data_IF_538160204155
#
_entry.id   IF_538160204155
#
_cell.length_a   1.000
_cell.length_b   1.000
_cell.length_c   1.000
_cell.angle_alpha   90.00
_cell.angle_beta   90.00
_cell.angle_gamma   90.00
#
_symmetry.space_group_name_H-M   'P 1'
#
loop_
_entity.id
_entity.type
_entity.pdbx_description
1 polymer ?
#
# COMPACT_ATOMS: atom_id res chain seq x y z
N UNK A 1 -17.09 -7.67 11.21
CA UNK A 1 -15.99 -7.51 11.15
C UNK A 1 -15.67 -6.49 12.37
N UNK A 2 -14.38 -6.30 12.57
CA UNK A 2 -14.17 -5.65 13.59
C UNK A 2 -13.72 -3.98 13.29
N UNK A 3 -14.63 -2.97 13.46
CA UNK A 3 -14.32 -1.49 13.08
C UNK A 3 -13.29 -1.18 13.82
N UNK A 4 -12.35 -1.23 14.80
CA UNK A 4 -10.93 -1.32 14.94
C UNK A 4 -10.34 -1.39 14.34
N UNK A 5 -10.02 -2.97 13.52
CA UNK A 5 -8.90 -3.00 12.90
C UNK A 5 -9.16 -2.44 11.70
N UNK A 6 -10.05 -2.11 10.95
CA UNK A 6 -10.57 -0.82 9.74
C UNK A 6 -9.66 0.21 10.14
N UNK A 7 -10.12 0.87 11.43
CA UNK A 7 -9.44 2.12 11.65
C UNK A 7 -7.43 1.92 12.09
N UNK A 8 -7.07 0.92 12.64
CA UNK A 8 -5.90 0.57 12.84
C UNK A 8 -5.26 1.06 11.07
N UNK A 9 -6.00 0.06 10.21
CA UNK A 9 -5.42 -0.36 8.77
C UNK A 9 -5.45 0.90 7.65
N UNK A 10 -7.04 1.76 8.40
CA UNK A 10 -6.83 2.84 7.51
C UNK A 10 -5.73 3.80 7.81
N UNK A 11 -5.24 3.93 9.13
CA UNK A 11 -4.17 4.86 9.80
C UNK A 11 -3.01 4.26 9.01
N UNK A 12 -2.82 2.98 9.09
CA UNK A 12 -1.62 2.53 8.42
C UNK A 12 -1.49 2.60 7.20
N UNK A 13 -2.52 2.72 6.22
CA UNK A 13 -1.96 2.88 4.77
C UNK A 13 -2.28 4.44 4.80
N UNK A 14 -2.92 4.88 5.08
CA UNK A 14 -2.81 6.98 5.41
C UNK A 14 -1.18 7.28 5.83
N UNK A 15 -0.69 7.08 6.47
CA UNK A 15 1.04 7.03 6.79
C UNK A 15 2.23 6.52 5.93
N UNK A 16 1.65 5.24 5.05
CA UNK A 16 2.33 4.53 4.14
C UNK A 16 1.85 5.47 2.74
N UNK A 17 0.68 6.19 2.37
CA UNK A 17 0.90 7.04 1.94
C UNK A 17 1.49 8.50 1.96
N UNK A 18 1.40 8.74 2.64
CA UNK A 18 2.39 9.95 2.76
C UNK A 18 3.49 10.03 2.98
N UNK A 19 4.43 8.79 4.06
CA UNK A 19 5.49 8.35 3.78
C UNK A 19 6.03 8.16 2.25
N UNK A 20 5.41 7.02 1.91
CA UNK A 20 5.77 7.02 0.44
C UNK A 20 5.89 8.51 -0.76
N UNK A 21 4.57 9.26 -0.61
CA UNK A 21 4.74 10.65 -1.19
C UNK A 21 6.15 10.96 -0.92
N UNK A 22 6.79 11.30 0.41
CA UNK A 22 7.56 12.29 0.97
C UNK A 22 9.18 11.18 0.34
N UNK A 23 9.09 10.33 0.58
CA UNK A 23 10.33 9.45 0.04
C UNK A 23 10.49 9.45 -1.71
N UNK A 24 9.78 10.11 -2.11
CA UNK A 24 9.31 9.86 -3.62
C UNK A 24 11.04 11.69 -3.49
N UNK A 25 10.66 12.28 -3.20
CA UNK A 25 11.79 13.27 -3.37
C UNK A 25 13.57 12.83 -3.41
N UNK A 26 13.73 11.87 -1.72
CA UNK A 26 14.52 11.36 -1.61
C UNK A 26 15.13 10.32 -2.83
N UNK A 27 14.58 9.33 -3.05
CA UNK A 27 15.42 8.41 -3.87
C UNK A 27 15.20 9.05 -5.25
N UNK A 28 14.30 9.96 -5.73
CA UNK A 28 14.44 10.85 -7.05
C UNK A 28 15.36 11.30 -7.24
N UNK A 29 16.04 12.25 -6.04
CA UNK A 29 17.37 13.13 -5.59
C UNK A 29 18.44 12.58 -6.11
N UNK A 30 18.62 11.27 -5.70
CA UNK A 30 19.78 10.20 -6.08
C UNK A 30 20.35 10.31 -7.41
N UNK A 31 21.54 10.60 -7.38
CA UNK A 31 22.62 10.11 -8.81
C UNK A 31 22.06 9.50 -9.43
N UNK A 32 22.57 8.09 -9.09
CA UNK A 32 21.44 6.84 -10.05
C UNK A 32 20.07 6.65 -10.80
N UNK A 33 19.50 7.61 -10.26
CA UNK A 33 18.12 7.46 -10.75
C UNK A 33 18.21 8.88 -11.61
N UNK A 34 18.76 9.67 -11.08
CA UNK A 34 18.90 10.94 -12.26
C UNK A 34 19.61 10.29 -13.89
N UNK A 35 20.54 9.32 -13.77
CA UNK A 35 21.22 9.29 -14.75
C UNK A 35 20.69 8.27 -15.27
N UNK A 36 18.91 7.00 -15.10
CA UNK A 36 19.09 6.48 -16.07
C UNK A 36 17.92 7.02 -17.33
N UNK A 37 17.38 6.25 -18.31
CA UNK A 37 16.96 6.92 -19.64
C UNK A 37 15.42 7.55 -18.97
N UNK A 38 15.13 8.49 -19.99
CA UNK A 38 13.78 8.94 -19.72
C UNK A 38 12.53 8.43 -19.57
N UNK A 39 12.57 7.13 -20.19
CA UNK A 39 11.42 6.13 -20.01
C UNK A 39 11.12 6.06 -18.98
N UNK A 40 12.69 5.31 -18.41
CA UNK A 40 12.59 4.62 -16.99
C UNK A 40 12.17 5.73 -15.79
N UNK A 41 13.17 6.68 -16.26
CA UNK A 41 12.27 8.12 -15.40
C UNK A 41 11.79 8.37 -14.82
N UNK A 42 10.48 8.43 -16.39
CA UNK A 42 9.12 8.92 -16.03
C UNK A 42 8.52 7.79 -15.69
N UNK A 43 8.06 6.61 -16.21
CA UNK A 43 7.53 5.44 -15.43
C UNK A 43 8.09 4.95 -13.77
N UNK A 44 9.19 5.29 -13.50
CA UNK A 44 9.86 5.17 -12.02
C UNK A 44 8.78 6.62 -11.36
N UNK A 45 9.20 7.83 -11.85
CA UNK A 45 8.35 8.68 -11.22
C UNK A 45 6.80 8.53 -10.59
N UNK A 46 6.28 8.66 -11.95
CA UNK A 46 4.70 8.44 -12.44
C UNK A 46 4.13 7.03 -11.46
N UNK A 47 4.91 5.70 -11.80
CA UNK A 47 4.12 4.91 -10.97
C UNK A 47 4.74 4.95 -9.48
N UNK A 48 6.00 5.53 -8.85
CA UNK A 48 5.70 5.73 -6.81
C UNK A 48 4.42 6.45 -6.88
N UNK A 49 4.28 7.72 -7.60
CA UNK A 49 3.00 8.62 -6.84
C UNK A 49 2.01 8.35 -7.38
N UNK A 50 1.37 6.53 -8.39
CA UNK A 50 0.37 5.88 -8.76
C UNK A 50 -0.03 5.17 -6.95
N UNK A 51 1.14 4.66 -6.82
CA UNK A 51 1.70 3.84 -5.50
C UNK A 51 1.04 4.42 -4.37
N UNK A 52 1.39 5.59 -4.54
CA UNK A 52 1.15 7.02 -2.95
C UNK A 52 -0.24 7.01 -3.27
N UNK A 53 -1.00 7.25 -4.45
CA UNK A 53 -2.63 6.73 -4.63
C UNK A 53 -3.25 6.50 -4.10
N UNK A 54 -2.80 4.82 -4.72
CA UNK A 54 -3.23 3.28 -4.16
C UNK A 54 -3.71 3.07 -2.80
N UNK A 55 -2.21 3.78 -2.10
CA UNK A 55 -2.38 3.66 -0.80
C UNK A 55 -3.40 4.20 -0.10
N UNK A 56 -3.47 5.86 -0.14
CA UNK A 56 -4.44 6.18 0.04
C UNK A 56 -6.17 6.14 -0.18
N UNK A 57 -6.27 5.09 -1.39
CA UNK A 57 -7.42 4.79 -1.87
C UNK A 57 -7.78 3.51 -0.86
N UNK A 58 -6.63 2.84 -0.78
CA UNK A 58 -6.88 1.67 0.42
C UNK A 58 -6.79 2.36 2.00
N UNK A 59 -6.70 3.17 2.33
CA UNK A 59 -6.53 4.14 3.70
C UNK A 59 -8.18 4.58 3.49
N UNK A 60 -9.13 4.98 2.87
CA UNK A 60 -10.07 5.73 1.84
C UNK A 60 -11.02 4.47 2.71
N UNK A 61 -10.53 3.17 1.97
CA UNK A 61 -11.90 2.05 2.10
C UNK A 61 -11.96 1.41 3.17
N UNK A 62 -10.57 1.38 4.18
CA UNK A 62 -11.17 0.78 5.13
C UNK A 62 -11.52 1.71 6.71
N UNK A 63 -11.51 3.04 6.04
CA UNK A 63 -12.22 4.29 6.71
C UNK A 63 -13.72 3.81 6.62
N UNK A 64 -13.57 3.86 5.02
CA UNK A 64 -15.59 3.69 5.05
C UNK A 64 -16.07 2.16 5.84
N UNK A 65 -14.86 1.30 5.87
CA UNK A 65 -15.92 -0.30 6.64
C UNK A 65 -15.37 -0.28 7.77
N UNK A 66 -14.75 0.52 8.55
CA UNK A 66 -14.74 1.26 9.77
C UNK A 66 -16.14 2.25 10.57
N UNK A 67 -16.50 2.70 9.39
CA UNK A 67 -17.71 3.36 9.91
C UNK A 67 -19.41 2.03 9.75
N UNK A 68 -19.01 1.35 8.90
CA UNK A 68 -20.19 0.24 8.94
C UNK A 68 -19.94 -1.35 8.87
N UNK A 69 -19.07 -1.56 10.18
CA UNK A 69 -18.44 -3.30 10.41
C UNK A 69 -19.86 -4.41 10.01
N UNK A 70 -20.98 -3.89 10.20
CA UNK A 70 -21.99 -4.91 10.28
C UNK A 70 -22.58 -4.71 8.42
N UNK A 71 -21.97 -4.35 7.54
CA UNK A 71 -21.99 -4.12 6.44
C UNK A 71 -21.30 -5.15 5.77
N UNK A 72 -22.82 -6.15 4.60
CA UNK A 72 -22.37 -7.38 3.92
C UNK A 72 -21.27 -6.78 2.83
N UNK A 73 -19.92 -7.77 3.20
CA UNK A 73 -19.16 -7.73 2.36
C UNK A 73 -19.57 -8.66 1.00
N UNK A 74 -19.58 -7.80 -0.06
CA UNK A 74 -19.86 -8.97 -1.36
C UNK A 74 -18.68 -9.64 -1.70
N UNK A 75 -18.74 -10.63 -2.48
CA UNK A 75 -17.45 -10.93 -3.83
C UNK A 75 -16.66 -10.21 -4.04
N UNK A 76 -17.18 -9.54 -4.50
CA UNK A 76 -16.48 -7.90 -5.45
C UNK A 76 -15.79 -7.08 -4.23
N UNK A 77 -16.15 -7.20 -2.99
CA UNK A 77 -15.48 -6.61 -1.85
C UNK A 77 -14.46 -7.47 -1.90
N UNK A 78 -14.48 -8.47 -1.65
CA UNK A 78 -13.40 -9.70 -1.82
C UNK A 78 -12.15 -9.67 -2.33
N UNK A 79 -12.97 -10.11 -3.97
CA UNK A 79 -11.86 -9.76 -5.07
C UNK A 79 -11.12 -8.47 -4.91
N UNK A 80 -11.41 -7.42 -4.59
CA UNK A 80 -10.90 -5.88 -4.62
C UNK A 80 -9.79 -6.07 -3.46
N UNK A 81 -10.12 -6.80 -2.48
CA UNK A 81 -9.14 -6.55 -1.22
C UNK A 81 -7.68 -7.75 -1.19
N UNK A 82 -8.85 -8.80 -1.84
CA UNK A 82 -7.91 -10.06 -2.13
C UNK A 82 -6.71 -9.36 -2.91
N UNK A 83 -6.82 -8.83 -4.33
CA UNK A 83 -6.06 -8.36 -5.32
C UNK A 83 -5.41 -6.84 -4.45
N UNK A 84 -5.50 -6.41 -3.60
CA UNK A 84 -4.93 -5.44 -2.75
C UNK A 84 -3.63 -6.30 -2.05
N UNK A 85 -4.27 -6.89 -1.32
CA UNK A 85 -3.57 -8.08 -0.69
C UNK A 85 -2.32 -8.59 -1.16
N UNK A 86 -2.29 -9.34 -2.65
CA UNK A 86 -1.69 -10.05 -3.18
C UNK A 86 -0.33 -9.10 -4.29
N UNK A 87 -1.22 -7.85 -4.59
CA UNK A 87 -0.45 -6.76 -5.46
C UNK A 87 0.77 -6.40 -4.08
N UNK A 88 0.56 -6.24 -2.84
CA UNK A 88 1.17 -5.77 -1.68
C UNK A 88 2.19 -6.35 -1.27
N UNK A 89 1.71 -8.04 -1.22
CA UNK A 89 2.93 -8.64 -1.03
C UNK A 89 3.65 -9.56 -1.79
N UNK A 90 3.37 -9.25 -3.10
CA UNK A 90 4.29 -9.47 -4.30
C UNK A 90 5.52 -8.28 -4.39
N UNK A 91 5.42 -7.02 -4.37
CA UNK A 91 5.93 -6.03 -4.04
C UNK A 91 6.70 -6.38 -2.76
N UNK A 92 6.63 -6.16 -1.51
CA UNK A 92 7.23 -6.99 -0.57
C UNK A 92 8.22 -7.70 -0.37
N UNK A 93 7.75 -9.31 -1.63
CA UNK A 93 8.86 -10.29 -1.77
C UNK A 93 9.48 -9.73 -3.03
N UNK A 94 9.32 -8.89 -3.68
CA UNK A 94 10.35 -8.34 -4.75
C UNK A 94 11.06 -7.64 -3.97
N UNK A 95 11.04 -5.91 -3.16
CA UNK A 95 11.54 -5.80 -2.12
C UNK A 95 12.76 -6.42 -1.23
N UNK A 96 12.22 -7.49 -0.95
CA UNK A 96 12.89 -8.15 -0.02
C UNK A 96 14.32 -9.04 -0.74
N UNK A 97 13.74 -9.64 -1.93
CA UNK A 97 14.66 -10.67 -3.24
C UNK A 97 15.41 -9.23 -3.36
N UNK A 98 15.15 -8.32 -3.44
CA UNK A 98 16.43 -6.74 -4.19
C UNK A 98 17.12 -6.32 -2.64
N UNK A 99 17.37 -6.91 -1.61
CA UNK A 99 17.80 -6.25 -0.30
C UNK A 99 17.13 -4.85 0.11
N UNK A 100 15.93 -4.43 -0.24
CA UNK A 100 15.37 -3.21 -0.11
C UNK A 100 14.70 -3.74 1.34
N UNK A 101 15.06 -3.58 2.72
CA UNK A 101 14.51 -4.78 3.62
C UNK A 101 13.25 -3.57 4.40
N UNK A 102 13.88 -2.71 4.65
CA UNK A 102 12.73 -1.48 5.30
C UNK A 102 11.54 -1.15 4.30
N UNK A 103 11.05 -1.18 2.77
CA UNK A 103 10.19 -1.43 1.87
C UNK A 103 9.53 -2.69 2.15
N UNK A 104 10.66 -3.91 2.25
CA UNK A 104 9.57 -4.95 1.98
C UNK A 104 8.89 -5.21 3.46
N UNK A 105 9.56 -4.83 4.76
CA UNK A 105 8.89 -4.48 6.00
C UNK A 105 7.90 -3.72 6.39
N UNK A 106 7.35 -2.51 5.57
CA UNK A 106 6.76 -1.71 5.89
C UNK A 106 5.26 -2.49 4.80
N UNK A 107 5.74 -2.64 3.44
CA UNK A 107 4.66 -3.08 2.74
C UNK A 107 4.12 -4.61 3.55
N UNK A 108 5.21 -5.76 3.97
CA UNK A 108 4.51 -6.86 4.75
C UNK A 108 3.60 -6.38 5.80
N UNK A 109 3.92 -5.50 6.63
CA UNK A 109 3.03 -5.18 7.90
C UNK A 109 1.54 -4.66 7.34
N UNK A 110 1.32 -3.63 6.47
CA UNK A 110 0.29 -2.83 5.84
C UNK A 110 -0.57 -3.68 5.37
N UNK A 111 -0.01 -4.59 4.70
CA UNK A 111 -0.22 -5.72 3.42
C UNK A 111 -0.82 -6.94 4.69
N UNK A 112 0.01 -7.04 5.87
CA UNK A 112 -0.95 -8.03 6.53
C UNK A 112 -2.06 -7.65 7.90
N UNK A 113 -1.97 -6.09 7.88
CA UNK A 113 -3.16 -5.57 8.59
C UNK A 113 -4.08 -5.41 7.35
N UNK A 114 -4.18 -5.41 6.47
CA UNK A 114 -5.13 -5.02 5.13
C UNK A 114 -5.67 -6.72 5.59
N UNK A 115 -5.11 -7.65 5.37
CA UNK A 115 -5.41 -9.09 5.00
C UNK A 115 -6.36 -9.48 6.45
N UNK A 116 -5.65 -9.45 7.19
CA UNK A 116 -6.25 -8.84 8.67
C UNK A 116 -7.43 -8.54 9.19
N UNK A 117 -7.67 -7.05 9.08
CA UNK A 117 -8.92 -6.53 8.78
C UNK A 117 -10.05 -7.21 8.21
N UNK A 118 -9.86 -7.86 7.25
CA UNK A 118 -10.88 -7.57 5.95
C UNK A 118 -10.86 -9.94 6.03
N UNK A 119 -10.68 -10.34 6.60
CA UNK A 119 -10.63 -11.84 6.42
C UNK A 119 -10.58 -12.70 7.61
N UNK A 120 -10.07 -11.67 8.38
CA UNK A 120 -9.78 -12.72 10.14
C UNK A 120 -10.39 -11.98 11.63
N UNK A 121 -10.36 -10.57 10.94
CA UNK A 121 -11.01 -9.47 12.43
C UNK A 121 -13.10 -9.09 12.25
#
# INVERSE_FOLDING_TARGET
MSSRAHQVTAIGWLLTSFGHTISAKEWQSRKDFKSIGNLAKTCGTVGWYQGSGLFLILALLNYQYSLSPTAIHTSIDKAVIATAVATIWSSALYYYKKGLVPNAVVTSVVGGLQAYSFFLA
#
